data_IF_530460988417
#
_entry.id   IF_530460988417
#
_cell.length_a   1.000
_cell.length_b   1.000
_cell.length_c   1.000
_cell.angle_alpha   90.00
_cell.angle_beta   90.00
_cell.angle_gamma   90.00
#
_symmetry.space_group_name_H-M   'P 1'
#
loop_
_entity.id
_entity.type
_entity.pdbx_description
1 polymer ?
#
# COMPACT_ATOMS: atom_id res chain seq x y z
N UNK A 1 -7.14 20.52 -12.34
CA UNK A 1 -5.47 19.66 -11.52
C UNK A 1 -6.10 18.54 -11.34
N UNK A 2 -5.10 17.29 -11.70
CA UNK A 2 -5.29 16.27 -11.60
C UNK A 2 -4.96 15.37 -10.03
N UNK A 3 -5.82 16.13 -9.58
CA UNK A 3 -5.06 15.00 -7.95
C UNK A 3 -5.64 13.93 -7.83
N UNK A 4 -5.56 12.90 -7.53
CA UNK A 4 -5.65 11.51 -7.17
C UNK A 4 -5.96 11.86 -5.57
N UNK A 5 -7.24 11.02 -4.61
CA UNK A 5 -6.76 10.96 -3.16
C UNK A 5 -6.88 9.41 -3.23
N UNK A 6 -6.16 8.61 -2.40
CA UNK A 6 -5.81 7.35 -2.18
C UNK A 6 -5.74 7.38 -0.73
N UNK A 7 -6.62 5.88 -0.57
CA UNK A 7 -6.27 5.46 1.37
C UNK A 7 -6.47 3.99 1.13
N UNK A 8 -5.50 3.68 1.98
CA UNK A 8 -4.81 2.23 1.72
C UNK A 8 -4.88 1.81 3.16
N UNK A 9 -5.09 0.29 3.19
CA UNK A 9 -4.62 -0.42 4.67
C UNK A 9 -4.40 -2.00 4.26
N UNK A 10 -4.68 -2.65 5.29
CA UNK A 10 -4.28 -4.00 5.18
C UNK A 10 -4.36 -4.51 6.46
N UNK A 11 -4.87 -5.81 6.41
CA UNK A 11 -5.17 -6.51 7.74
C UNK A 11 -4.60 -8.09 7.17
N UNK A 12 -4.17 -8.63 8.56
CA UNK A 12 -3.82 -9.78 8.84
C UNK A 12 -4.61 -11.02 9.91
N UNK A 13 -4.74 -11.87 9.75
CA UNK A 13 -5.31 -12.91 10.96
C UNK A 13 -4.32 -13.83 11.51
N UNK A 14 -3.21 -13.38 12.17
CA UNK A 14 -2.52 -13.64 13.08
C UNK A 14 -0.93 -13.10 11.65
N UNK A 15 -0.04 -13.51 11.85
CA UNK A 15 1.06 -12.65 11.25
C UNK A 15 2.30 -13.59 11.23
N UNK A 16 2.56 -14.94 10.51
CA UNK A 16 1.84 -14.65 9.10
C UNK A 16 0.16 -16.00 9.22
N UNK A 17 -0.58 -15.02 8.56
CA UNK A 17 -1.60 -15.94 7.95
C UNK A 17 -2.37 -15.70 6.90
N UNK A 18 -3.73 -15.68 6.88
CA UNK A 18 -5.06 -14.91 6.23
C UNK A 18 -4.75 -13.54 6.49
N UNK A 19 -4.67 -13.11 5.14
CA UNK A 19 -4.69 -11.40 4.94
C UNK A 19 -4.99 -10.72 3.73
N UNK A 20 -5.44 -9.72 3.82
CA UNK A 20 -6.29 -8.72 2.72
C UNK A 20 -6.24 -7.33 2.79
N UNK A 21 -6.27 -6.46 1.51
CA UNK A 21 -5.17 -5.24 1.37
C UNK A 21 -6.75 -4.44 0.88
N UNK A 22 -6.99 -2.93 0.98
CA UNK A 22 -8.14 -2.56 0.38
C UNK A 22 -7.59 -0.99 0.37
N UNK A 23 -7.63 -0.80 -1.02
CA UNK A 23 -7.89 0.76 -1.45
C UNK A 23 -9.22 1.50 -2.05
N UNK A 24 -8.99 2.79 -1.84
CA UNK A 24 -10.07 3.83 -1.97
C UNK A 24 -9.32 4.54 -3.01
N UNK A 25 -9.77 4.98 -4.06
CA UNK A 25 -9.42 6.12 -4.69
C UNK A 25 -10.30 6.85 -5.39
N UNK A 26 -9.78 8.18 -5.15
CA UNK A 26 -11.16 9.30 -5.52
C UNK A 26 -10.26 9.85 -6.79
N UNK A 27 -11.31 10.30 -7.80
CA UNK A 27 -10.61 10.46 -9.01
C UNK A 27 -11.12 12.46 -8.63
N UNK A 28 -10.19 13.51 -9.83
CA UNK A 28 -10.55 14.79 -9.68
C UNK A 28 -11.86 15.09 -9.84
N UNK A 29 -12.82 14.21 -10.78
CA UNK A 29 -13.98 14.31 -11.14
C UNK A 29 -15.24 13.54 -10.64
N UNK A 30 -14.94 13.21 -9.17
CA UNK A 30 -15.80 12.66 -8.29
C UNK A 30 -15.66 11.16 -8.04
N UNK A 31 -15.48 10.58 -9.19
CA UNK A 31 -15.62 8.97 -9.45
C UNK A 31 -14.73 8.60 -8.46
N UNK A 32 -15.47 7.16 -8.01
CA UNK A 32 -14.50 6.27 -7.08
C UNK A 32 -13.98 5.07 -7.13
N UNK A 33 -13.10 4.52 -6.97
CA UNK A 33 -12.78 3.43 -7.28
C UNK A 33 -12.26 2.58 -5.98
N UNK A 34 -13.12 1.19 -6.08
CA UNK A 34 -13.04 0.11 -4.60
C UNK A 34 -11.67 -0.49 -5.15
N UNK A 35 -10.90 -0.78 -4.17
CA UNK A 35 -10.03 -2.11 -4.67
C UNK A 35 -9.88 -3.06 -3.58
N UNK A 36 -10.01 -4.71 -3.67
CA UNK A 36 -9.09 -5.17 -2.31
C UNK A 36 -8.99 -6.35 -2.99
N UNK A 37 -8.06 -7.32 -1.94
CA UNK A 37 -8.05 -8.53 -2.44
C UNK A 37 -7.16 -9.46 -1.61
N UNK A 38 -6.01 -10.56 -1.52
CA UNK A 38 -6.02 -11.03 -0.21
C UNK A 38 -4.91 -11.93 -0.86
N UNK A 39 -4.07 -12.81 0.69
CA UNK A 39 -3.67 -13.89 0.17
C UNK A 39 -3.74 -15.30 1.66
N UNK A 40 -3.71 -16.25 1.27
CA UNK A 40 -3.65 -17.32 2.71
C UNK A 40 -2.98 -17.29 3.76
N UNK A 41 -1.57 -16.68 2.91
CA UNK A 41 -0.29 -16.80 3.60
C UNK A 41 0.52 -15.70 3.51
N UNK A 42 0.41 -14.23 4.34
CA UNK A 42 1.00 -13.07 4.07
C UNK A 42 1.72 -12.78 5.91
N UNK A 43 1.82 -11.52 5.60
CA UNK A 43 1.60 -10.54 6.97
C UNK A 43 1.37 -8.71 6.64
N UNK A 44 0.70 -8.69 7.61
CA UNK A 44 0.32 -7.33 7.72
C UNK A 44 1.16 -5.90 6.95
N UNK A 45 2.45 -6.40 7.25
CA UNK A 45 3.53 -5.50 6.39
C UNK A 45 2.86 -5.88 4.80
N UNK A 46 3.12 -6.84 4.47
CA UNK A 46 3.03 -7.50 3.27
C UNK A 46 1.74 -6.65 2.47
N UNK A 47 0.34 -6.43 2.91
CA UNK A 47 -0.35 -6.34 2.82
C UNK A 47 -0.58 -5.03 2.76
N UNK A 48 -0.22 -4.53 4.25
CA UNK A 48 0.23 -2.68 3.90
C UNK A 48 0.64 -2.38 2.75
N UNK A 49 1.54 -2.85 1.64
CA UNK A 49 2.42 -2.71 1.04
C UNK A 49 1.77 -2.76 -0.35
N UNK A 50 0.88 -3.77 -0.48
CA UNK A 50 -0.08 -4.80 -1.37
C UNK A 50 -0.85 -3.48 -1.77
N UNK A 51 -1.51 -3.32 -1.02
CA UNK A 51 -2.70 -2.12 -0.82
C UNK A 51 -2.11 -1.06 -1.61
N UNK A 52 -0.93 -0.55 -1.50
CA UNK A 52 -0.62 1.20 -2.47
C UNK A 52 0.16 0.56 -3.61
N UNK A 53 0.56 -0.90 -3.70
CA UNK A 53 1.21 -0.99 -4.76
C UNK A 53 0.08 -1.19 -6.30
N UNK A 54 -0.95 -2.13 -5.43
CA UNK A 54 -2.18 -2.17 -6.26
C UNK A 54 -3.13 -0.91 -6.37
N UNK A 55 -3.17 0.11 -5.87
CA UNK A 55 -3.86 1.64 -5.88
C UNK A 55 -3.21 2.12 -6.85
N UNK A 56 -1.57 2.60 -7.09
CA UNK A 56 -0.80 2.80 -7.88
C UNK A 56 -0.84 2.26 -8.78
N UNK A 57 -0.85 0.99 -9.13
CA UNK A 57 -1.08 0.22 -10.85
C UNK A 57 -2.13 0.52 -11.46
N UNK A 58 -3.27 0.96 -10.61
CA UNK A 58 -4.50 1.67 -11.07
C UNK A 58 -4.52 2.48 -11.86
N UNK A 59 -3.64 3.70 -11.28
CA UNK A 59 -3.16 5.00 -12.45
C UNK A 59 -2.58 4.60 -13.68
N UNK A 60 -3.15 4.93 -14.54
CA UNK A 60 -2.65 4.50 -16.13
C UNK A 60 -1.83 5.79 -17.03
N UNK A 61 -1.73 6.61 -15.83
CA UNK A 61 -0.91 7.85 -16.11
C UNK A 61 0.00 8.51 -14.76
N UNK A 62 0.78 9.37 -15.52
CA UNK A 62 1.86 9.81 -14.52
C UNK A 62 0.60 11.44 -13.92
N UNK A 63 0.10 11.13 -12.30
CA UNK A 63 -0.77 11.77 -11.56
C UNK A 63 0.04 12.40 -10.32
N UNK A 64 -1.08 13.43 -9.64
CA UNK A 64 -0.22 13.99 -8.41
C UNK A 64 -1.73 12.85 -7.59
N UNK A 65 -1.07 12.30 -6.42
CA UNK A 65 -1.99 12.12 -5.36
C UNK A 65 -1.98 12.35 -4.25
N UNK A 66 -2.60 12.40 -3.58
CA UNK A 66 -2.41 12.42 -2.26
C UNK A 66 -2.74 11.00 -1.51
N UNK A 67 -2.01 10.21 -0.81
CA UNK A 67 -1.93 9.16 0.15
C UNK A 67 -2.01 8.88 0.92
N UNK A 68 -3.09 8.64 1.71
CA UNK A 68 -3.38 8.26 3.24
C UNK A 68 -3.50 6.69 3.57
N UNK A 69 -2.28 6.44 4.29
CA UNK A 69 -2.06 5.31 4.63
C UNK A 69 -1.70 5.03 6.74
N UNK A 70 -2.15 4.43 7.26
CA UNK A 70 -1.79 4.38 8.85
C UNK A 70 -0.58 3.33 8.54
N UNK A 71 0.20 2.83 8.04
CA UNK A 71 1.27 2.12 8.17
C UNK A 71 2.77 2.70 8.15
N UNK A 72 3.08 3.01 9.40
CA UNK A 72 4.67 3.70 9.65
C UNK A 72 5.61 3.28 8.88
N UNK A 73 5.46 1.79 8.95
CA UNK A 73 6.37 0.53 7.78
C UNK A 73 6.65 1.09 6.45
N UNK A 74 5.18 1.28 6.04
CA UNK A 74 5.14 1.31 4.39
C UNK A 74 6.04 3.49 4.27
N UNK A 75 5.44 4.10 4.99
CA UNK A 75 5.64 5.19 5.20
C UNK A 75 7.36 6.02 5.15
N UNK A 76 8.05 4.67 6.28
CA UNK A 76 9.10 5.32 6.42
C UNK A 76 10.09 4.43 5.34
N UNK A 77 9.62 3.40 4.43
CA UNK A 77 10.57 2.86 3.81
C UNK A 77 10.45 3.48 2.19
N UNK A 78 9.25 4.24 1.98
CA UNK A 78 9.06 5.12 0.57
C UNK A 78 9.88 6.67 1.00
N UNK A 79 9.42 6.73 2.14
CA UNK A 79 10.52 8.30 2.30
C UNK A 79 11.60 8.33 2.98
N UNK A 80 12.25 7.04 3.61
CA UNK A 80 13.49 7.64 4.37
C UNK A 80 14.48 6.37 3.87
N UNK A 81 14.19 4.81 3.75
CA UNK A 81 14.50 3.60 3.28
C UNK A 81 14.58 3.00 1.79
N UNK A 82 13.98 3.40 1.01
CA UNK A 82 14.25 3.26 0.09
C UNK A 82 15.67 3.58 -1.13
N UNK A 83 15.83 4.72 -0.82
CA UNK A 83 17.71 5.41 -1.73
C UNK A 83 18.71 4.66 -1.05
N UNK A 84 18.34 4.50 0.09
CA UNK A 84 20.09 3.68 0.52
C UNK A 84 19.87 2.22 0.27
N UNK A 85 18.61 1.27 0.61
CA UNK A 85 18.30 0.39 -0.16
C UNK A 85 18.92 0.43 -1.55
N UNK A 86 18.24 0.78 -2.47
CA UNK A 86 18.90 0.57 -4.03
C UNK A 86 20.33 1.31 -4.00
N UNK A 87 21.00 2.08 -3.31
CA UNK A 87 22.45 2.44 -2.67
C UNK A 87 23.23 1.12 -2.93
N UNK A 88 23.12 0.31 -2.19
CA UNK A 88 22.98 -0.63 -1.74
C UNK A 88 22.95 -2.52 -1.99
N UNK A 89 22.30 -2.54 -3.39
CA UNK A 89 21.54 -3.38 -3.89
C UNK A 89 20.90 -4.06 -3.09
N UNK A 90 19.86 -3.59 -2.38
CA UNK A 90 18.64 -4.06 -1.95
C UNK A 90 18.83 -4.95 -0.94
N UNK A 91 20.34 -5.07 0.19
CA UNK A 91 20.98 -5.55 1.07
C UNK A 91 21.20 -4.79 2.29
N UNK A 92 20.98 -5.24 3.57
CA UNK A 92 21.28 -4.62 4.85
C UNK A 92 22.80 -4.49 5.01
N UNK A 93 22.97 -4.21 6.15
CA UNK A 93 24.05 -3.84 6.69
C UNK A 93 24.99 -4.93 6.72
N UNK A 94 24.34 -6.27 7.19
CA UNK A 94 24.75 -7.87 7.24
C UNK A 94 24.91 -8.31 6.20
N UNK A 95 24.14 -7.22 5.11
CA UNK A 95 24.47 -8.07 3.56
C UNK A 95 23.50 -9.14 3.17
N UNK A 96 22.40 -9.29 4.06
CA UNK A 96 20.98 -10.06 3.86
C UNK A 96 20.01 -9.11 2.82
N UNK A 97 19.28 -10.06 2.25
CA UNK A 97 18.56 -9.03 1.46
C UNK A 97 17.46 -8.47 2.24
N UNK A 98 16.72 -7.36 1.99
CA UNK A 98 16.14 -6.70 2.66
C UNK A 98 14.54 -7.08 2.58
N UNK A 99 14.17 -7.44 4.18
CA UNK A 99 13.27 -7.76 3.92
C UNK A 99 11.74 -7.62 2.96
N UNK A 100 10.97 -8.37 2.57
CA UNK A 100 9.88 -7.91 1.58
C UNK A 100 10.14 -7.19 0.38
N UNK A 101 11.78 -7.47 0.17
CA UNK A 101 12.38 -7.07 -1.04
C UNK A 101 11.54 -6.87 -2.34
N UNK A 102 10.73 -7.93 -2.77
CA UNK A 102 9.70 -8.02 -4.22
C UNK A 102 9.33 -6.95 -3.95
N UNK A 103 8.37 -6.77 -2.81
CA UNK A 103 7.60 -5.44 -2.98
C UNK A 103 7.45 -3.88 -2.95
N UNK A 104 8.93 -4.02 -1.81
CA UNK A 104 9.90 -2.77 -2.50
C UNK A 104 10.67 -2.17 -3.67
N UNK A 105 10.53 -3.59 -4.59
CA UNK A 105 11.21 -2.99 -5.54
C UNK A 105 10.19 -2.57 -6.17
N UNK A 106 8.98 -3.09 -6.63
CA UNK A 106 8.02 -3.49 -6.95
C UNK A 106 7.00 -1.57 -6.57
N UNK A 107 6.95 -0.95 -5.73
CA UNK A 107 7.03 0.42 -4.68
C UNK A 107 7.62 1.15 -5.34
N UNK A 108 8.95 0.95 -5.33
CA UNK A 108 10.39 1.92 -6.13
C UNK A 108 9.78 1.81 -7.28
N UNK A 109 9.35 0.74 -8.54
CA UNK A 109 9.02 1.49 -9.85
C UNK A 109 8.21 2.29 -10.20
N UNK A 110 7.04 2.23 -8.83
CA UNK A 110 5.75 2.73 -8.72
C UNK A 110 5.50 4.43 -8.77
N UNK A 111 6.96 4.63 -8.06
CA UNK A 111 7.22 5.76 -6.86
C UNK A 111 8.01 6.72 -7.57
N UNK A 112 8.92 5.99 -8.38
CA UNK A 112 10.48 6.74 -8.94
C UNK A 112 9.94 6.86 -10.19
N UNK A 113 9.73 5.79 -10.99
CA UNK A 113 10.06 5.75 -12.44
C UNK A 113 8.40 6.29 -13.45
N UNK A 114 7.58 6.06 -12.19
CA UNK A 114 6.16 6.26 -13.25
C UNK A 114 5.39 7.82 -13.19
N UNK A 115 6.51 8.41 -12.87
CA UNK A 115 6.31 9.96 -12.95
C UNK A 115 5.10 10.66 -11.96
N UNK A 116 4.49 9.74 -10.73
CA UNK A 116 3.33 10.36 -9.88
C UNK A 116 4.40 10.85 -9.06
N UNK A 117 3.74 12.24 -8.63
CA UNK A 117 3.57 13.29 -7.55
C UNK A 117 3.14 12.61 -6.05
N UNK A 118 3.65 12.02 -5.65
CA UNK A 118 2.95 11.66 -4.02
C UNK A 118 2.96 12.42 -3.01
N UNK A 119 2.18 12.55 -2.27
CA UNK A 119 2.24 13.46 -0.94
C UNK A 119 2.01 12.43 -0.10
N UNK A 120 2.66 12.10 0.45
CA UNK A 120 2.49 10.38 1.65
C UNK A 120 1.98 11.31 2.94
N UNK A 121 0.58 10.61 3.38
CA UNK A 121 0.10 11.80 4.21
C UNK A 121 -0.19 10.37 5.35
N UNK A 122 0.32 10.56 6.99
CA UNK A 122 0.05 9.49 7.49
C UNK A 122 -1.42 9.74 8.63
N UNK A 123 -2.00 8.45 8.61
CA UNK A 123 -3.18 8.70 9.25
C UNK A 123 -3.35 7.96 10.82
N UNK A 124 -3.44 8.11 11.67
CA UNK A 124 -3.14 7.79 13.09
C UNK A 124 -3.85 6.80 13.58
N UNK A 125 -4.56 5.49 13.46
CA UNK A 125 -4.86 4.60 13.54
C UNK A 125 -6.38 5.01 13.10
N UNK A 126 -7.41 4.34 12.80
CA UNK A 126 -8.94 4.43 12.42
C UNK A 126 -9.43 5.73 12.86
N UNK A 127 -9.08 6.56 13.68
CA UNK A 127 -9.78 8.22 14.29
C UNK A 127 -10.88 8.50 13.41
N UNK A 128 -12.23 7.83 12.87
CA UNK A 128 -13.13 8.21 12.07
C UNK A 128 -13.14 9.22 11.14
N UNK A 129 -12.00 9.13 10.28
CA UNK A 129 -11.58 9.15 9.01
C UNK A 129 -12.17 8.39 8.22
N UNK A 130 -13.21 8.34 7.31
CA UNK A 130 -13.63 8.05 6.56
C UNK A 130 -13.20 7.17 5.25
N UNK A 131 -12.42 7.88 4.60
CA UNK A 131 -11.78 6.85 3.72
C UNK A 131 -10.77 6.17 4.38
N UNK A 132 -10.49 6.24 5.51
CA UNK A 132 -9.54 5.37 5.77
C UNK A 132 -10.44 3.68 6.59
N UNK A 133 -11.48 4.45 7.59
CA UNK A 133 -12.41 3.59 7.45
C UNK A 133 -12.60 2.58 6.13
N UNK A 134 -13.33 3.23 5.28
CA UNK A 134 -13.35 2.17 4.41
C UNK A 134 -11.99 1.24 3.60
N UNK A 135 -10.98 1.58 3.95
CA UNK A 135 -10.20 1.34 3.16
C UNK A 135 -9.99 -0.01 4.24
N UNK A 136 -9.94 -0.03 5.48
CA UNK A 136 -10.31 -0.94 6.42
C UNK A 136 -11.22 -2.26 6.11
N UNK A 137 -12.03 -1.17 6.07
CA UNK A 137 -13.54 -2.67 5.76
C UNK A 137 -12.90 -3.43 4.51
N UNK A 138 -12.39 -2.60 3.48
CA UNK A 138 -12.04 -3.38 2.21
C UNK A 138 -10.99 -4.55 2.40
N UNK A 139 -10.05 -4.21 3.47
CA UNK A 139 -9.14 -4.75 3.54
C UNK A 139 -9.73 -6.11 4.04
N UNK A 140 -10.28 -6.00 5.36
CA UNK A 140 -10.82 -7.37 5.92
C UNK A 140 -11.88 -8.24 4.56
N UNK A 141 -12.74 -7.24 3.58
CA UNK A 141 -13.40 -8.19 2.66
C UNK A 141 -12.32 -9.05 1.83
N UNK A 142 -11.01 -8.81 1.69
CA UNK A 142 -10.52 -9.20 1.12
C UNK A 142 -9.65 -10.83 2.21
N UNK A 143 -9.46 -10.37 3.35
CA UNK A 143 -9.38 -11.41 4.26
C UNK A 143 -10.46 -12.80 4.06
N UNK A 144 -11.76 -12.17 4.24
CA UNK A 144 -12.72 -12.90 3.78
C UNK A 144 -12.69 -13.77 2.42
N UNK A 145 -12.54 -13.10 1.62
CA UNK A 145 -12.68 -13.46 0.08
C UNK A 145 -11.69 -14.64 0.16
N UNK A 146 -10.03 -14.19 1.10
CA UNK A 146 -9.46 -15.24 1.02
C UNK A 146 -10.01 -17.02 1.38
N UNK A 147 -9.88 -16.64 2.62
CA UNK A 147 -10.73 -18.11 3.80
C UNK A 147 -11.77 -18.23 3.33
N UNK A 148 -12.95 -17.97 2.04
CA UNK A 148 -13.72 -18.46 1.39
C UNK A 148 -13.41 -19.25 0.03
N UNK A 149 -12.10 -19.27 -0.38
CA UNK A 149 -11.53 -20.08 -1.32
C UNK A 149 -10.86 -20.61 -1.01
N UNK A 150 -10.53 -21.56 0.09
CA UNK A 150 -9.53 -22.27 0.66
C UNK A 150 -10.28 -23.60 0.40
#
# INVERSE_FOLDING_TARGET
MNQVVIYTDGACKGNPGPGGWGALLRSPDGSVKEMFGGDLVTTNNRMEMMAVIQALTALKRPCTVVLHLDSQYVLKGVTEWLTGWKAKGWKTAAKQPVKNVDLWQQLDQLVAQMGHKIDWRWVKGHAGDPGNERADALANLGVEQVLRQR
#
